data_IF_562062275785
#
_entry.id   IF_562062275785
#
_cell.length_a   1.000
_cell.length_b   1.000
_cell.length_c   1.000
_cell.angle_alpha   90.00
_cell.angle_beta   90.00
_cell.angle_gamma   90.00
#
_symmetry.space_group_name_H-M   'P 1'
#
loop_
_entity.id
_entity.type
_entity.pdbx_description
1 polymer ?
#
# COMPACT_ATOMS: atom_id res chain seq x y z
N UNK A 1 -17.38 -0.57 -6.80
CA UNK A 1 -17.04 -1.74 -7.37
C UNK A 1 -15.26 -1.38 -6.26
N UNK A 2 -14.63 -2.67 -6.27
CA UNK A 2 -13.37 -2.95 -5.52
C UNK A 2 -12.32 -3.12 -6.57
N UNK A 3 -11.27 -2.39 -7.11
CA UNK A 3 -10.38 -2.31 -8.07
C UNK A 3 -9.34 -2.48 -7.55
N UNK A 4 -8.14 -3.53 -8.24
CA UNK A 4 -6.66 -3.47 -8.23
C UNK A 4 -5.98 -3.56 -9.53
N UNK A 5 -4.51 -2.54 -9.50
CA UNK A 5 -4.08 -2.12 -10.63
C UNK A 5 -2.52 -2.14 -10.33
N UNK A 6 -1.62 -2.90 -10.94
CA UNK A 6 0.26 -2.37 -10.73
C UNK A 6 -0.12 -0.99 -11.78
N UNK A 7 0.78 -0.14 -11.16
CA UNK A 7 1.29 1.12 -11.80
C UNK A 7 2.51 0.91 -11.84
N UNK A 8 3.21 1.71 -13.13
CA UNK A 8 4.39 1.32 -13.13
C UNK A 8 5.06 2.05 -12.15
N UNK A 9 6.31 1.64 -12.01
CA UNK A 9 6.97 2.12 -10.53
C UNK A 9 8.08 3.77 -10.76
N UNK A 10 8.44 4.20 -11.97
CA UNK A 10 8.44 5.15 -12.23
C UNK A 10 9.57 6.26 -11.46
N UNK A 11 10.03 5.44 -10.72
CA UNK A 11 10.40 5.90 -9.18
C UNK A 11 12.32 5.06 -8.58
N UNK A 12 13.47 5.94 -9.16
CA UNK A 12 14.48 5.22 -8.29
C UNK A 12 14.60 4.58 -7.05
N UNK A 13 14.56 3.58 -7.15
CA UNK A 13 14.41 3.02 -5.59
C UNK A 13 12.79 2.33 -5.23
N UNK A 14 12.10 2.31 -6.38
CA UNK A 14 10.71 2.02 -6.08
C UNK A 14 10.71 0.57 -7.24
N UNK A 15 10.66 -0.87 -6.59
CA UNK A 15 10.56 -2.04 -7.43
C UNK A 15 9.15 -2.55 -7.52
N UNK A 16 8.05 -2.02 -6.94
CA UNK A 16 6.85 -1.86 -7.37
C UNK A 16 6.06 -1.11 -7.27
N UNK A 17 4.42 -0.96 -7.51
CA UNK A 17 3.67 -0.09 -6.62
C UNK A 17 2.03 -0.29 -7.27
N UNK A 18 1.36 -0.50 -6.61
CA UNK A 18 0.04 -1.50 -6.66
C UNK A 18 -1.35 -0.21 -6.38
N UNK A 19 -2.02 0.00 -6.64
CA UNK A 19 -3.41 0.49 -6.41
C UNK A 19 -4.28 -0.21 -6.46
N UNK A 20 -5.31 0.08 -5.07
CA UNK A 20 -6.54 -0.45 -5.09
C UNK A 20 -7.76 0.91 -4.32
N UNK A 21 -8.80 0.53 -5.51
CA UNK A 21 -9.52 1.75 -5.36
C UNK A 21 -11.08 1.28 -5.27
N UNK A 22 -11.71 2.35 -4.69
CA UNK A 22 -13.21 1.55 -4.60
C UNK A 22 -13.19 1.39 -3.22
N UNK A 23 -12.97 1.58 -1.73
CA UNK A 23 -12.71 1.01 -0.52
C UNK A 23 -14.02 2.01 -0.37
N UNK A 24 -14.70 1.48 0.51
CA UNK A 24 -15.77 1.99 1.39
C UNK A 24 -14.97 1.31 3.19
N UNK A 25 -14.75 2.22 4.09
CA UNK A 25 -14.38 2.03 4.90
C UNK A 25 -14.15 0.54 5.36
N UNK A 26 -12.70 0.18 4.45
CA UNK A 26 -12.45 -0.87 4.52
C UNK A 26 -11.13 -1.42 5.12
N UNK A 27 -10.71 -2.25 5.35
CA UNK A 27 -9.26 -2.58 5.60
C UNK A 27 -8.38 -3.48 4.25
N UNK A 28 -7.43 -3.24 4.31
CA UNK A 28 -5.89 -3.80 2.92
C UNK A 28 -5.12 -4.01 4.10
N UNK A 29 -4.65 -5.40 3.62
CA UNK A 29 -3.53 -6.29 4.23
C UNK A 29 -2.65 -6.10 2.52
N UNK A 30 -1.11 -6.03 2.97
CA UNK A 30 -0.07 -6.01 2.00
C UNK A 30 0.59 -6.79 2.59
N UNK A 31 1.08 -7.54 1.10
CA UNK A 31 1.55 -9.02 1.89
C UNK A 31 2.84 -8.48 0.07
N UNK A 32 3.91 -8.10 0.80
CA UNK A 32 5.02 -7.63 0.26
C UNK A 32 6.29 -9.03 0.23
N UNK A 33 6.73 -8.53 -0.86
CA UNK A 33 8.26 -9.78 -1.19
C UNK A 33 8.74 -10.00 -0.25
N UNK A 34 9.90 -11.14 0.49
CA UNK A 34 10.33 -11.23 1.26
C UNK A 34 11.73 -10.14 1.83
N UNK A 35 11.49 -9.71 2.47
CA UNK A 35 12.45 -8.44 3.36
C UNK A 35 12.45 -7.40 3.00
N UNK A 36 11.37 -6.80 2.35
CA UNK A 36 10.20 -5.74 2.07
C UNK A 36 10.40 -4.90 4.00
N UNK A 37 10.88 -4.05 4.32
CA UNK A 37 10.59 -3.75 5.45
C UNK A 37 9.36 -2.60 5.88
N UNK A 38 9.16 -2.47 6.60
CA UNK A 38 8.09 -1.02 6.68
C UNK A 38 8.65 0.18 6.52
N UNK A 39 10.15 0.10 6.37
CA UNK A 39 10.99 1.74 6.26
C UNK A 39 10.63 1.55 4.82
N UNK A 40 11.08 1.02 3.76
CA UNK A 40 10.60 0.87 2.32
C UNK A 40 9.20 0.61 1.94
N UNK A 41 7.99 0.07 2.85
CA UNK A 41 6.72 0.30 2.34
C UNK A 41 6.49 1.72 2.43
N UNK A 42 5.94 1.98 1.01
CA UNK A 42 5.24 3.49 1.15
C UNK A 42 3.61 3.15 0.51
N UNK A 43 3.21 4.03 1.57
CA UNK A 43 1.00 3.69 1.73
C UNK A 43 0.60 5.20 1.56
N UNK A 44 -0.25 5.53 0.31
CA UNK A 44 -0.65 6.86 0.37
C UNK A 44 -1.84 6.53 -0.08
N UNK A 45 -3.09 7.37 0.43
CA UNK A 45 -4.57 8.05 0.17
C UNK A 45 -4.74 8.95 -0.47
N UNK A 46 -5.75 8.29 -1.64
CA UNK A 46 -6.12 9.08 -2.76
C UNK A 46 -4.79 10.36 -3.00
N UNK A 47 -3.55 9.66 -3.48
CA UNK A 47 -2.58 10.24 -3.70
C UNK A 47 -2.82 9.87 -5.45
N UNK A 48 -2.47 11.12 -6.18
CA UNK A 48 -1.82 10.82 -7.55
C UNK A 48 -0.38 10.89 -7.80
N UNK A 49 0.44 11.06 -8.77
CA UNK A 49 1.44 11.02 -9.38
C UNK A 49 1.87 12.66 -8.76
N UNK A 50 3.08 12.96 -8.57
CA UNK A 50 4.25 12.00 -8.50
C UNK A 50 3.98 10.83 -6.63
N UNK A 51 2.56 11.10 -6.26
CA UNK A 51 2.59 10.09 -5.22
C UNK A 51 3.63 10.69 -4.09
N UNK A 52 3.67 11.83 -3.47
CA UNK A 52 4.43 12.67 -2.37
C UNK A 52 2.52 13.64 -1.21
N UNK A 53 2.10 12.81 -1.46
CA UNK A 53 0.87 14.06 -0.32
C UNK A 53 -0.30 12.37 0.17
N UNK A 54 -0.66 12.81 1.01
CA UNK A 54 -1.53 11.65 1.96
C UNK A 54 -1.07 10.65 2.15
N UNK A 55 0.16 10.69 2.96
CA UNK A 55 0.62 9.34 3.36
C UNK A 55 0.14 8.78 4.40
N UNK A 56 -0.82 7.65 4.74
CA UNK A 56 -1.64 7.06 6.14
C UNK A 56 -0.97 5.89 6.92
N UNK A 57 -0.64 5.61 8.19
CA UNK A 57 -0.01 4.79 8.87
C UNK A 57 -0.50 3.66 8.19
N UNK A 58 0.39 2.76 8.86
CA UNK A 58 -0.02 1.06 8.57
C UNK A 58 0.55 0.93 9.95
N UNK A 59 0.22 -0.37 9.85
CA UNK A 59 1.00 -1.49 11.09
C UNK A 59 1.26 -3.06 10.73
N UNK A 60 2.46 -3.40 10.75
CA UNK A 60 3.04 -4.56 11.08
C UNK A 60 2.65 -5.35 11.73
N UNK A 61 2.48 -6.73 10.90
CA UNK A 61 1.51 -7.64 11.51
C UNK A 61 2.53 -8.97 11.28
N UNK A 62 2.94 -9.61 12.38
CA UNK A 62 3.59 -10.58 12.45
C UNK A 62 2.70 -11.54 13.19
N UNK A 63 2.24 -12.82 12.32
CA UNK A 63 1.21 -14.38 13.36
C UNK A 63 1.86 -15.47 12.45
N UNK A 64 2.58 -15.89 13.21
CA UNK A 64 2.96 -17.24 12.65
C UNK A 64 3.77 -17.16 12.11
N UNK A 65 3.55 -17.82 10.85
CA UNK A 65 4.67 -17.70 9.34
C UNK A 65 3.89 -16.61 8.15
N UNK A 66 2.70 -15.51 9.14
CA UNK A 66 2.30 -14.99 8.01
C UNK A 66 2.80 -13.42 8.86
N UNK A 67 3.31 -12.46 7.48
CA UNK A 67 3.60 -10.94 7.51
C UNK A 67 3.27 -10.57 6.31
N UNK A 68 2.59 -9.15 7.40
CA UNK A 68 2.01 -8.71 5.94
C UNK A 68 1.91 -7.26 6.87
N UNK A 69 0.94 -6.09 6.00
CA UNK A 69 0.75 -4.21 6.52
C UNK A 69 0.00 -4.22 6.49
N UNK A 70 -1.43 -3.85 7.56
CA UNK A 70 -2.63 -3.69 7.98
C UNK A 70 -2.86 -2.05 7.59
N UNK A 71 -3.79 -1.63 7.19
CA UNK A 71 -4.31 -0.59 7.17
C UNK A 71 -5.57 -0.68 7.46
N UNK A 72 -6.31 0.09 8.55
CA UNK A 72 -7.63 0.67 8.94
C UNK A 72 -8.62 1.45 8.56
N UNK A 73 -10.02 1.48 8.45
CA UNK A 73 -10.73 2.21 7.88
C UNK A 73 -10.56 3.22 6.91
N UNK A 74 -9.78 2.73 5.76
CA UNK A 74 -10.02 3.21 4.50
C UNK A 74 -10.99 3.55 3.61
N UNK A 75 -11.56 4.88 3.20
CA UNK A 75 -12.49 5.15 2.16
C UNK A 75 -11.71 5.62 0.33
N UNK A 76 -12.02 5.61 -0.05
CA UNK A 76 -11.59 5.61 -1.53
C UNK A 76 -10.10 5.30 -2.34
N UNK A 77 -9.14 5.25 -2.75
CA UNK A 77 -8.01 4.82 -3.37
C UNK A 77 -6.54 4.96 -2.19
N UNK A 78 -6.43 3.79 -2.22
CA UNK A 78 -4.93 3.26 -1.55
C UNK A 78 -4.14 3.00 -3.02
N UNK A 79 -2.72 4.04 -3.20
CA UNK A 79 -1.69 3.62 -3.49
C UNK A 79 -0.06 3.13 -2.53
N UNK A 80 0.23 2.17 -3.17
CA UNK A 80 1.51 1.35 -1.98
C UNK A 80 2.44 0.98 -3.19
N UNK A 81 3.89 1.18 -2.53
CA UNK A 81 4.73 0.89 -3.17
C UNK A 81 6.12 -0.05 -2.58
N UNK A 82 6.72 -0.71 -2.99
CA UNK A 82 8.46 -1.27 -2.45
C UNK A 82 9.00 -0.96 -3.44
#
# INVERSE_FOLDING_TARGET
MVSFKELHSGQKGISKRYSVSGLKNGSLRIYPSDGVTAEELNVYLNSRYPWNTGEIPFTEVKNGNERYFEIKDVSGTVAFSW
#
